data_IF_203427594680
#
_entry.id   IF_203427594680
#
_cell.length_a   1.000
_cell.length_b   1.000
_cell.length_c   1.000
_cell.angle_alpha   90.00
_cell.angle_beta   90.00
_cell.angle_gamma   90.00
#
_symmetry.space_group_name_H-M   'P 1'
#
loop_
_entity.id
_entity.type
_entity.pdbx_description
1 polymer ?
#
# COMPACT_ATOMS: atom_id res chain seq x y z
N UNK A 1 8.28 -84.95 16.56
CA UNK A 1 6.32 -84.85 17.23
C UNK A 1 6.13 -83.51 17.40
N UNK A 2 4.93 -83.46 16.33
CA UNK A 2 3.27 -82.84 16.55
C UNK A 2 3.60 -81.72 17.68
N UNK A 3 3.33 -80.43 17.35
CA UNK A 3 1.56 -79.61 16.83
C UNK A 3 1.82 -78.51 16.25
N UNK A 4 1.24 -78.38 15.51
CA UNK A 4 0.61 -76.98 14.98
C UNK A 4 -0.02 -76.16 15.92
N UNK A 5 0.05 -74.61 15.96
CA UNK A 5 -1.27 -73.44 15.09
C UNK A 5 -0.66 -72.41 14.79
N UNK A 6 -1.26 -72.15 13.34
CA UNK A 6 -1.26 -70.61 12.83
C UNK A 6 -2.62 -70.05 13.25
N UNK A 7 -2.59 -68.97 13.69
CA UNK A 7 -3.76 -68.32 13.38
C UNK A 7 -3.42 -66.49 13.18
N UNK A 8 -3.91 -66.00 11.77
CA UNK A 8 -3.17 -64.75 11.21
C UNK A 8 -4.15 -63.49 11.87
N UNK A 9 -4.07 -62.14 11.96
CA UNK A 9 -4.65 -60.88 11.51
C UNK A 9 -3.91 -60.16 12.28
N UNK A 10 -3.03 -59.69 10.76
CA UNK A 10 -3.10 -57.82 10.73
C UNK A 10 -2.73 -56.51 11.36
N UNK A 11 -1.79 -55.57 10.91
CA UNK A 11 -1.76 -54.39 11.35
C UNK A 11 -1.40 -53.82 12.21
N UNK A 12 -0.19 -53.07 12.93
CA UNK A 12 -0.09 -51.69 12.01
C UNK A 12 1.38 -51.28 12.28
N UNK A 13 1.77 -50.79 12.13
CA UNK A 13 3.61 -50.21 12.59
C UNK A 13 3.07 -48.54 12.91
N UNK A 14 4.09 -48.17 13.70
CA UNK A 14 4.61 -47.17 14.68
C UNK A 14 4.66 -46.33 15.82
N UNK A 15 6.27 -46.16 15.84
CA UNK A 15 6.34 -45.58 17.28
C UNK A 15 7.01 -44.29 15.84
N UNK A 16 6.46 -42.61 16.30
CA UNK A 16 6.86 -41.50 16.34
C UNK A 16 6.96 -40.71 16.98
N UNK A 17 7.62 -40.43 17.84
CA UNK A 17 7.61 -39.14 18.97
C UNK A 17 8.03 -38.60 17.83
N UNK A 18 8.23 -37.41 17.58
CA UNK A 18 8.64 -36.28 16.91
C UNK A 18 7.79 -34.95 17.17
N UNK A 19 8.03 -34.20 18.43
CA UNK A 19 7.14 -33.14 18.43
C UNK A 19 7.76 -31.96 17.93
N UNK A 20 7.06 -31.83 16.60
CA UNK A 20 6.91 -30.38 15.84
C UNK A 20 6.23 -29.04 16.83
N UNK A 21 7.25 -28.77 17.30
CA UNK A 21 6.07 -27.00 17.57
C UNK A 21 5.34 -26.87 16.77
N UNK A 22 4.58 -26.84 16.94
CA UNK A 22 3.28 -25.53 15.88
C UNK A 22 3.66 -24.21 16.31
N UNK A 23 4.59 -24.10 15.32
CA UNK A 23 4.28 -22.04 16.01
C UNK A 23 3.19 -21.37 14.93
N UNK A 24 2.58 -20.93 15.06
CA UNK A 24 1.74 -20.52 14.89
C UNK A 24 1.82 -19.12 14.18
N UNK A 25 2.00 -19.04 13.19
CA UNK A 25 2.51 -17.97 12.09
C UNK A 25 1.70 -16.99 12.66
N UNK A 26 2.17 -15.54 13.15
CA UNK A 26 1.42 -14.36 13.53
C UNK A 26 1.34 -13.88 12.08
N UNK A 27 0.09 -13.67 11.29
CA UNK A 27 0.07 -12.71 9.84
C UNK A 27 0.39 -11.53 10.33
N UNK A 28 1.07 -10.94 10.01
CA UNK A 28 1.46 -9.38 10.00
C UNK A 28 0.98 -8.55 8.80
N UNK A 29 -0.24 -9.21 8.45
CA UNK A 29 -1.45 -8.83 7.09
C UNK A 29 -2.02 -7.34 7.94
N UNK A 30 -1.99 -6.38 7.06
CA UNK A 30 -2.92 -5.00 7.27
C UNK A 30 -4.01 -5.41 7.49
N UNK A 31 -4.87 -5.76 8.24
CA UNK A 31 -6.93 -5.47 7.85
C UNK A 31 -6.63 -4.24 7.54
N UNK A 32 -6.02 -2.95 7.83
CA UNK A 32 -6.46 -1.51 7.03
C UNK A 32 -5.76 -1.41 5.51
N UNK A 33 -5.60 -2.14 4.51
CA UNK A 33 -5.17 -2.39 3.25
C UNK A 33 -6.55 -1.65 2.51
N UNK A 34 -7.50 -0.86 3.12
CA UNK A 34 -7.85 0.05 1.97
C UNK A 34 -6.97 1.00 1.07
N UNK A 35 -6.44 0.52 0.33
CA UNK A 35 -5.72 0.65 -0.88
C UNK A 35 -7.23 0.80 -1.77
N UNK A 36 -6.37 2.30 -2.60
CA UNK A 36 -8.02 2.19 -3.58
C UNK A 36 -7.27 1.75 -4.53
N UNK A 37 -6.34 0.53 -4.82
CA UNK A 37 -6.36 -0.05 -5.69
C UNK A 37 -7.18 -1.11 -6.02
N UNK A 38 -7.58 -1.95 -6.50
CA UNK A 38 -8.31 -3.24 -7.01
C UNK A 38 -7.86 -4.32 -5.72
N UNK A 39 -8.89 -4.31 -4.93
CA UNK A 39 -7.97 -6.18 -3.80
C UNK A 39 -8.17 -7.10 -4.49
N UNK A 40 -8.57 -7.50 -5.67
CA UNK A 40 -8.18 -8.43 -6.05
C UNK A 40 -6.56 -8.96 -6.64
N UNK A 41 -5.80 -7.76 -6.68
CA UNK A 41 -4.59 -8.27 -6.95
C UNK A 41 -3.93 -9.13 -5.82
N UNK A 42 -4.43 -8.71 -4.43
CA UNK A 42 -3.71 -9.00 -3.20
C UNK A 42 -4.10 -10.21 -3.33
N UNK A 43 -5.20 -11.12 -3.54
CA UNK A 43 -5.26 -12.15 -3.42
C UNK A 43 -4.93 -12.89 -4.63
N UNK A 44 -4.36 -13.20 -6.05
CA UNK A 44 -3.82 -13.42 -6.83
C UNK A 44 -2.00 -13.52 -6.20
N UNK A 45 -1.57 -12.46 -5.88
CA UNK A 45 0.15 -12.36 -5.54
C UNK A 45 0.54 -13.20 -4.85
N UNK A 46 -0.79 -13.39 -3.72
CA UNK A 46 -0.36 -14.31 -2.13
C UNK A 46 -0.66 -15.61 -2.36
N UNK A 47 -1.31 -16.18 -3.37
CA UNK A 47 -1.32 -17.90 -3.81
C UNK A 47 -0.13 -17.93 -4.37
N UNK A 48 0.92 -17.96 -5.42
CA UNK A 48 1.82 -18.06 -5.85
C UNK A 48 3.70 -18.18 -5.70
N UNK A 49 3.93 -17.31 -4.29
CA UNK A 49 5.56 -16.99 -3.82
C UNK A 49 5.06 -17.73 -2.45
N UNK A 50 5.59 -18.73 -2.06
CA UNK A 50 6.49 -19.08 -0.73
C UNK A 50 6.18 -18.16 0.72
N UNK A 51 5.30 -17.98 1.73
CA UNK A 51 5.85 -16.88 2.72
C UNK A 51 7.08 -17.22 3.19
N UNK A 52 8.26 -16.49 2.61
CA UNK A 52 9.85 -16.55 3.17
C UNK A 52 9.87 -14.83 3.59
N UNK A 53 10.66 -15.38 4.64
CA UNK A 53 11.26 -14.26 5.59
C UNK A 53 11.37 -13.17 4.93
N UNK A 54 11.61 -12.87 3.43
CA UNK A 54 11.93 -11.81 2.54
C UNK A 54 10.32 -10.92 2.44
N UNK A 55 8.95 -11.59 2.22
CA UNK A 55 8.22 -10.45 2.11
C UNK A 55 7.36 -9.64 3.50
N UNK A 56 8.13 -9.48 4.42
CA UNK A 56 7.52 -9.40 5.85
C UNK A 56 8.70 -8.06 6.21
N UNK A 57 9.36 -7.36 5.59
CA UNK A 57 10.14 -6.19 6.04
C UNK A 57 10.24 -6.17 7.23
N UNK A 58 11.35 -7.41 7.86
CA UNK A 58 11.61 -7.91 8.90
C UNK A 58 13.18 -7.51 9.48
N UNK A 59 13.42 -7.14 10.40
CA UNK A 59 14.35 -6.66 10.67
C UNK A 59 15.08 -7.64 11.99
N UNK A 60 16.48 -7.85 12.39
CA UNK A 60 16.71 -9.10 13.14
C UNK A 60 16.31 -7.95 14.99
N UNK A 61 16.48 -6.64 14.75
CA UNK A 61 15.96 -6.33 15.92
C UNK A 61 14.47 -6.26 16.48
N UNK A 62 13.19 -6.48 15.46
CA UNK A 62 12.11 -6.64 15.50
C UNK A 62 11.81 -7.75 16.77
N UNK A 63 11.31 -7.06 17.63
CA UNK A 63 10.56 -7.77 18.85
C UNK A 63 9.54 -9.32 17.75
N UNK A 64 9.80 -10.17 19.21
CA UNK A 64 8.91 -11.08 18.63
C UNK A 64 7.59 -10.87 18.99
N UNK A 65 6.48 -11.85 18.03
CA UNK A 65 4.64 -11.89 17.89
C UNK A 65 4.52 -10.22 17.81
N UNK A 66 3.05 -9.85 18.51
CA UNK A 66 2.53 -8.66 17.63
C UNK A 66 3.26 -7.46 17.39
N UNK A 67 4.12 -7.54 18.70
CA UNK A 67 5.02 -6.18 18.87
C UNK A 67 5.98 -6.02 17.58
N UNK A 68 6.24 -7.34 17.04
CA UNK A 68 7.05 -7.35 15.67
C UNK A 68 6.45 -6.84 14.62
N UNK A 69 5.15 -7.25 14.30
CA UNK A 69 4.16 -6.45 13.49
C UNK A 69 4.13 -4.96 13.54
N UNK A 70 4.18 -4.39 14.96
CA UNK A 70 4.47 -2.74 15.12
C UNK A 70 5.43 -2.58 14.80
N UNK A 71 6.26 -3.19 15.51
CA UNK A 71 7.53 -2.32 14.62
C UNK A 71 7.93 -1.93 13.27
N UNK A 72 7.42 -3.58 12.55
CA UNK A 72 7.64 -3.43 11.25
C UNK A 72 6.36 -2.36 10.49
N UNK A 73 5.08 -2.10 11.31
CA UNK A 73 4.54 -1.32 10.83
C UNK A 73 4.82 0.32 11.20
N UNK A 74 5.70 0.16 12.04
CA UNK A 74 6.41 1.83 12.32
C UNK A 74 7.76 1.89 11.30
N UNK A 75 8.29 1.00 11.30
CA UNK A 75 9.48 0.68 9.92
C UNK A 75 8.97 1.09 9.06
N UNK A 76 7.67 0.78 8.00
CA UNK A 76 7.13 0.91 6.96
C UNK A 76 6.66 2.42 7.01
N UNK A 77 5.86 3.09 8.25
CA UNK A 77 5.47 4.13 8.18
C UNK A 77 7.01 5.33 8.15
N UNK A 78 8.12 5.12 8.70
CA UNK A 78 8.94 5.91 8.99
C UNK A 78 9.93 5.90 6.83
N UNK A 79 9.97 4.49 6.39
CA UNK A 79 10.03 4.77 5.16
C UNK A 79 9.44 5.66 4.49
N UNK A 80 8.12 5.35 4.33
CA UNK A 80 7.03 5.97 3.50
C UNK A 80 7.36 7.86 3.96
N UNK A 81 7.96 8.01 5.30
CA UNK A 81 8.37 9.49 5.67
C UNK A 81 9.87 10.08 5.23
N UNK A 82 10.46 9.29 4.80
CA UNK A 82 12.36 8.96 4.13
C UNK A 82 12.17 9.86 2.36
N UNK A 83 11.06 8.72 1.58
CA UNK A 83 10.91 9.10 0.40
C UNK A 83 10.54 10.43 0.01
N UNK A 84 11.47 11.20 -0.64
CA UNK A 84 10.77 12.38 -0.98
C UNK A 84 11.39 13.04 -2.38
N UNK A 85 10.64 12.50 -3.60
CA UNK A 85 10.58 12.98 -4.75
C UNK A 85 11.04 14.36 -5.24
N UNK A 86 11.53 14.48 -6.17
CA UNK A 86 12.09 16.31 -6.41
C UNK A 86 11.13 16.33 -7.95
N UNK A 87 11.05 17.31 -8.20
CA UNK A 87 9.79 17.76 -9.21
C UNK A 87 10.23 16.92 -10.20
N UNK A 88 11.88 16.88 -10.88
CA UNK A 88 12.93 16.00 -11.61
C UNK A 88 12.52 14.55 -11.53
N UNK A 89 12.19 14.37 -10.05
CA UNK A 89 12.50 12.80 -9.70
C UNK A 89 10.76 12.15 -9.97
N UNK A 90 10.28 13.32 -9.28
CA UNK A 90 8.48 13.34 -10.08
C UNK A 90 7.97 12.77 -11.20
N UNK A 91 8.81 13.77 -12.10
CA UNK A 91 8.90 13.40 -14.00
C UNK A 91 9.69 11.89 -13.98
N UNK A 92 10.56 11.48 -13.79
CA UNK A 92 10.72 10.42 -14.25
C UNK A 92 10.09 9.19 -13.65
N UNK A 93 9.45 9.00 -12.22
CA UNK A 93 8.68 8.10 -12.10
C UNK A 93 7.54 8.09 -13.00
N UNK A 94 7.29 9.28 -13.04
CA UNK A 94 5.74 9.57 -14.15
C UNK A 94 5.78 8.49 -15.61
N UNK A 95 6.61 9.47 -16.26
CA UNK A 95 7.46 8.93 -17.40
C UNK A 95 7.39 7.36 -17.44
N UNK A 96 8.63 7.19 -16.21
CA UNK A 96 8.28 5.50 -16.01
C UNK A 96 6.86 4.85 -16.39
N UNK A 97 6.14 5.52 -15.50
CA UNK A 97 4.82 4.58 -15.43
C UNK A 97 3.86 4.88 -16.82
N UNK A 98 4.20 6.06 -17.48
CA UNK A 98 3.73 6.14 -18.79
C UNK A 98 3.80 5.05 -19.53
N UNK A 99 5.11 5.21 -19.69
CA UNK A 99 6.05 4.29 -21.04
C UNK A 99 5.69 2.38 -20.16
N UNK A 100 5.69 2.09 -19.25
CA UNK A 100 5.62 0.46 -18.76
C UNK A 100 4.05 0.31 -18.11
N UNK A 101 3.19 0.87 -18.76
CA UNK A 101 1.62 -0.16 -18.54
C UNK A 101 1.15 -0.24 -19.40
N UNK A 102 0.71 -1.82 -18.62
CA UNK A 102 -0.40 -2.98 -19.86
C UNK A 102 -1.70 -2.18 -20.28
N UNK A 103 -2.93 -3.14 -21.15
CA UNK A 103 -3.66 -2.60 -21.63
C UNK A 103 -4.27 -2.14 -19.92
N UNK A 104 -4.41 -2.66 -19.19
CA UNK A 104 -5.35 -2.78 -18.16
C UNK A 104 -4.91 -1.75 -16.92
N UNK A 105 -4.23 -0.67 -17.65
CA UNK A 105 -3.24 0.18 -16.03
C UNK A 105 -2.66 -0.35 -15.46
N UNK A 106 -1.74 -1.44 -15.00
CA UNK A 106 -0.98 -1.42 -14.12
C UNK A 106 0.17 -1.46 -14.80
N UNK A 107 1.13 -0.77 -13.72
CA UNK A 107 2.58 -0.85 -14.31
C UNK A 107 3.01 -1.54 -14.30
N UNK A 108 4.25 -1.99 -14.83
CA UNK A 108 5.35 -3.46 -15.27
C UNK A 108 6.34 -2.26 -14.32
N UNK A 109 6.35 -2.51 -12.89
CA UNK A 109 7.44 -2.04 -12.31
C UNK A 109 8.78 -2.92 -12.38
N UNK A 110 9.99 -2.15 -11.88
CA UNK A 110 11.38 -3.01 -12.40
C UNK A 110 12.12 -2.70 -10.98
N UNK A 111 12.84 -3.83 -10.60
CA UNK A 111 13.89 -3.42 -9.45
C UNK A 111 14.85 -2.16 -10.09
N UNK A 112 15.18 -1.70 -10.62
CA UNK A 112 16.03 -0.46 -11.59
C UNK A 112 14.84 0.56 -10.89
N UNK A 113 14.33 1.44 -11.22
CA UNK A 113 13.46 2.33 -11.02
C UNK A 113 12.73 2.61 -9.05
N UNK A 114 12.63 1.09 -8.73
CA UNK A 114 12.22 1.26 -7.85
C UNK A 114 13.42 1.84 -6.65
N UNK A 115 14.47 0.85 -6.55
CA UNK A 115 15.77 1.24 -5.58
C UNK A 115 16.39 1.93 -5.96
N UNK A 116 16.43 2.94 -7.34
CA UNK A 116 16.54 4.18 -7.52
C UNK A 116 16.48 5.39 -6.03
N UNK A 117 14.79 5.43 -6.14
CA UNK A 117 14.22 5.97 -5.30
C UNK A 117 13.97 5.38 -3.57
N UNK A 118 13.85 4.25 -3.78
CA UNK A 118 13.99 3.63 -2.39
C UNK A 118 15.03 2.59 -2.10
N UNK A 119 15.44 2.78 -0.72
CA UNK A 119 16.40 2.19 -0.35
C UNK A 119 16.72 0.46 0.25
N UNK A 120 17.21 -0.37 -0.57
CA UNK A 120 17.28 -1.69 -0.58
C UNK A 120 17.50 -1.77 0.80
N UNK A 121 17.84 -1.46 1.86
CA UNK A 121 18.03 -2.03 3.28
C UNK A 121 17.66 -0.66 3.92
N UNK A 122 16.52 -0.31 4.95
CA UNK A 122 16.22 0.43 5.78
C UNK A 122 16.38 -0.17 6.97
N UNK A 123 16.91 0.72 8.47
CA UNK A 123 16.54 0.07 9.76
C UNK A 123 17.16 -1.17 9.85
N UNK A 124 18.20 -1.73 9.22
CA UNK A 124 18.07 -3.29 9.16
C UNK A 124 17.13 -4.07 8.62
N UNK A 125 16.37 -3.60 7.86
CA UNK A 125 15.44 -4.59 7.07
C UNK A 125 15.79 -4.47 5.68
N UNK A 126 15.86 -5.57 4.78
CA UNK A 126 15.54 -5.69 3.32
C UNK A 126 14.23 -5.40 3.04
N UNK A 127 14.31 -4.13 2.37
CA UNK A 127 13.03 -3.53 1.71
C UNK A 127 12.46 -4.32 0.36
N UNK A 128 11.32 -5.22 1.06
CA UNK A 128 10.30 -6.52 0.04
C UNK A 128 10.15 -5.64 -1.04
N UNK A 129 10.02 -6.25 -2.34
CA UNK A 129 9.47 -5.92 -3.51
C UNK A 129 8.37 -5.10 -3.62
N UNK A 130 7.57 -5.68 -3.17
CA UNK A 130 6.34 -5.24 -3.03
C UNK A 130 5.72 -3.60 -1.82
N UNK A 131 6.84 -3.68 -0.53
CA UNK A 131 7.21 -2.50 -0.21
C UNK A 131 7.26 -1.28 -0.55
N UNK A 132 8.54 -1.57 -2.01
CA UNK A 132 9.23 -0.41 -2.28
C UNK A 132 8.23 -0.09 -3.29
N UNK A 133 7.19 -0.92 -3.94
CA UNK A 133 6.38 -0.21 -4.82
C UNK A 133 5.38 0.34 -4.39
N UNK A 134 4.63 0.19 -3.16
CA UNK A 134 3.99 0.67 -2.32
C UNK A 134 4.04 2.24 -1.68
N UNK A 135 5.62 1.93 -1.33
CA UNK A 135 6.15 3.14 -0.75
C UNK A 135 7.09 4.47 -2.13
N UNK A 136 6.91 3.92 -2.98
CA UNK A 136 7.17 4.90 -4.36
C UNK A 136 5.70 5.36 -4.92
N UNK A 137 4.79 4.49 -4.47
CA UNK A 137 3.27 5.26 -4.81
C UNK A 137 2.83 6.44 -4.01
N UNK A 138 3.02 5.91 -2.53
CA UNK A 138 3.25 6.87 -1.88
C UNK A 138 3.73 8.04 -1.62
N UNK A 139 5.31 7.82 -2.35
CA UNK A 139 5.86 9.13 -2.28
C UNK A 139 5.41 9.78 -3.67
N UNK A 140 4.77 9.49 -4.93
CA UNK A 140 4.32 10.09 -5.62
C UNK A 140 2.92 11.20 -5.63
N UNK A 141 2.41 10.46 -4.61
CA UNK A 141 1.16 11.27 -4.42
C UNK A 141 1.58 12.39 -3.31
N UNK A 142 2.39 12.23 -2.24
CA UNK A 142 3.13 13.05 -1.35
C UNK A 142 3.83 14.32 -1.99
N UNK A 143 4.89 13.97 -3.17
CA UNK A 143 4.86 15.24 -4.01
C UNK A 143 4.35 15.68 -5.00
N UNK A 144 3.05 15.40 -5.13
CA UNK A 144 1.87 16.52 -5.68
C UNK A 144 1.78 17.31 -4.81
N UNK A 145 1.41 17.19 -3.71
CA UNK A 145 0.82 17.70 -2.42
C UNK A 145 2.01 18.70 -1.75
N UNK A 146 3.82 18.50 -2.08
CA UNK A 146 4.47 19.29 -1.78
C UNK A 146 4.60 20.15 -2.59
N UNK A 147 4.55 19.95 -4.10
CA UNK A 147 4.98 20.58 -4.79
C UNK A 147 3.83 21.82 -5.75
N UNK A 148 2.58 21.08 -5.13
CA UNK A 148 1.25 21.82 -5.68
C UNK A 148 0.34 22.08 -4.19
N UNK A 149 1.06 23.27 -3.29
CA UNK A 149 0.47 23.53 -1.90
C UNK A 149 -0.80 23.42 -1.84
N UNK A 150 -1.85 24.24 -2.96
CA UNK A 150 -2.60 24.47 -3.26
C UNK A 150 -4.27 23.18 -3.94
N UNK A 151 -3.04 22.60 -3.91
CA UNK A 151 -3.59 20.91 -4.29
C UNK A 151 -4.64 20.25 -3.03
N UNK A 152 -5.74 19.77 -2.82
CA UNK A 152 -6.40 19.50 -1.54
C UNK A 152 -7.02 17.57 -1.62
N UNK A 153 -7.16 17.50 -2.59
CA UNK A 153 -7.44 15.77 -2.89
C UNK A 153 -6.60 15.52 -4.33
N UNK A 154 -6.50 13.85 -4.15
CA UNK A 154 -5.54 12.92 -5.26
C UNK A 154 -6.87 12.33 -5.64
N UNK A 155 -7.41 11.88 -7.10
CA UNK A 155 -7.58 10.76 -7.29
C UNK A 155 -7.01 9.99 -8.20
N UNK A 156 -7.01 8.87 -9.01
CA UNK A 156 -6.83 8.04 -9.96
C UNK A 156 -8.26 7.53 -11.03
N UNK A 157 -7.80 7.84 -12.03
CA UNK A 157 -8.41 7.71 -13.33
C UNK A 157 -7.54 6.84 -14.20
N UNK A 158 -8.62 6.18 -15.37
CA UNK A 158 -8.49 5.48 -16.19
C UNK A 158 -9.02 5.07 -17.58
N UNK A 159 -8.47 6.84 -18.02
CA UNK A 159 -9.18 7.13 -19.26
C UNK A 159 -8.72 6.26 -20.70
N UNK A 160 -10.61 6.30 -21.48
CA UNK A 160 -9.67 5.47 -23.14
C UNK A 160 -9.39 4.15 -22.95
N UNK A 161 -8.95 3.60 -24.26
CA UNK A 161 -8.63 2.14 -24.22
C UNK A 161 -7.60 2.05 -25.29
N UNK A 162 -6.03 1.88 -24.81
CA UNK A 162 -6.06 0.81 -23.49
C UNK A 162 -6.10 1.92 -22.57
N UNK A 163 -6.38 1.38 -21.11
CA UNK A 163 -6.38 2.49 -19.94
C UNK A 163 -5.18 2.68 -19.60
N UNK A 164 -5.15 3.92 -19.15
CA UNK A 164 -3.49 4.86 -19.05
C UNK A 164 -3.80 5.12 -17.25
N UNK A 165 -2.72 4.96 -16.56
CA UNK A 165 -3.09 5.57 -15.41
C UNK A 165 -3.03 7.19 -15.18
N UNK A 166 -4.10 7.93 -14.92
CA UNK A 166 -3.85 9.53 -14.56
C UNK A 166 -4.28 9.84 -13.34
N UNK A 167 -3.25 10.66 -12.92
CA UNK A 167 -3.40 11.10 -11.58
C UNK A 167 -4.40 12.66 -11.58
N UNK A 168 -5.48 12.72 -10.71
CA UNK A 168 -6.22 13.86 -10.68
C UNK A 168 -5.84 14.67 -9.97
N UNK A 169 -5.59 15.96 -9.64
CA UNK A 169 -5.01 16.29 -8.58
C UNK A 169 -6.15 17.76 -8.62
N UNK A 170 -7.02 17.91 -7.45
CA UNK A 170 -8.09 18.86 -7.14
C UNK A 170 -7.68 20.44 -6.22
N UNK A 171 -7.77 21.23 -7.08
CA UNK A 171 -7.12 22.59 -6.52
C UNK A 171 -8.52 23.41 -6.16
N UNK A 172 -8.94 23.94 -5.13
CA UNK A 172 -9.58 25.34 -5.25
C UNK A 172 -8.68 26.69 -4.85
N UNK A 173 -9.22 27.79 -5.44
CA UNK A 173 -9.13 29.07 -4.93
C UNK A 173 -7.58 29.54 -5.76
N UNK A 174 -6.56 29.33 -5.64
CA UNK A 174 -5.13 30.02 -6.50
C UNK A 174 -4.98 29.08 -7.32
N UNK A 175 -4.75 29.76 -8.69
CA UNK A 175 -4.30 28.35 -9.41
C UNK A 175 -2.92 27.67 -9.22
N UNK A 176 -2.78 26.32 -9.07
CA UNK A 176 -1.31 25.71 -8.55
C UNK A 176 -0.20 26.11 -9.89
N UNK A 177 0.66 26.19 -9.66
CA UNK A 177 2.01 27.34 -10.59
C UNK A 177 2.57 25.56 -10.68
N UNK A 178 2.64 25.38 -12.10
CA UNK A 178 3.52 23.92 -12.78
C UNK A 178 4.88 23.89 -12.41
N UNK A 179 5.72 23.23 -12.23
CA UNK A 179 6.94 23.63 -13.07
C UNK A 179 7.49 23.58 -13.87
N UNK A 180 8.64 23.96 -14.62
CA UNK A 180 8.66 23.66 -16.03
C UNK A 180 8.73 22.11 -16.29
N UNK A 181 9.62 21.26 -15.46
CA UNK A 181 9.98 19.99 -15.54
C UNK A 181 8.43 18.99 -15.83
N UNK A 182 7.90 19.29 -14.97
CA UNK A 182 6.21 18.62 -14.77
C UNK A 182 5.32 19.36 -15.74
N UNK A 183 6.28 20.20 -17.04
CA UNK A 183 5.20 20.58 -17.91
C UNK A 183 5.06 19.41 -18.93
N UNK A 184 3.56 19.11 -19.89
CA UNK A 184 3.10 18.24 -20.43
C UNK A 184 3.31 16.89 -19.80
N UNK A 185 3.29 16.56 -18.76
CA UNK A 185 3.40 14.83 -18.06
C UNK A 185 1.63 14.48 -18.49
N UNK A 186 1.40 13.94 -19.24
CA UNK A 186 0.34 13.21 -19.57
C UNK A 186 -0.11 12.46 -18.43
N UNK A 187 0.41 12.05 -17.62
CA UNK A 187 -0.07 10.82 -16.19
C UNK A 187 -0.12 11.63 -15.04
N UNK A 188 -0.78 13.00 -15.01
CA UNK A 188 -1.39 13.82 -13.87
C UNK A 188 -1.86 15.36 -14.77
N UNK A 189 -3.06 15.50 -14.31
CA UNK A 189 -4.41 16.63 -14.29
C UNK A 189 -4.17 17.32 -12.98
N UNK A 190 -4.05 18.47 -13.37
CA UNK A 190 -4.82 19.98 -12.79
C UNK A 190 -6.45 20.35 -12.65
N UNK A 191 -6.79 19.92 -11.99
CA UNK A 191 -9.09 20.09 -11.57
C UNK A 191 -8.90 21.20 -10.96
N UNK A 192 -9.51 22.17 -11.82
CA UNK A 192 -10.49 23.37 -10.44
C UNK A 192 -11.82 22.74 -10.25
N UNK A 193 -11.74 22.54 -8.65
CA UNK A 193 -13.13 22.40 -8.15
C UNK A 193 -13.71 23.70 -7.52
N UNK A 194 -14.73 23.82 -8.13
CA UNK A 194 -15.88 25.05 -7.05
C UNK A 194 -15.90 24.67 -5.91
N UNK A 195 -16.00 25.29 -4.65
CA UNK A 195 -16.46 24.89 -3.60
C UNK A 195 -17.53 24.15 -2.92
N UNK A 196 -17.73 23.27 -2.92
CA UNK A 196 -18.99 22.82 -1.97
C UNK A 196 -20.25 24.06 -1.56
N UNK A 197 -21.16 24.46 -2.16
CA UNK A 197 -21.99 25.38 -1.01
C UNK A 197 -22.34 24.73 -0.31
N UNK A 198 -21.67 25.18 0.95
CA UNK A 198 -22.52 24.57 1.91
C UNK A 198 -23.77 25.56 2.59
N UNK A 199 -25.24 25.14 2.07
CA UNK A 199 -26.55 25.59 2.44
C UNK A 199 -26.13 25.40 4.15
N UNK A 200 -26.10 26.60 4.80
CA UNK A 200 -25.88 27.10 6.29
C UNK A 200 -27.28 26.78 6.32
N UNK A 201 -27.98 26.15 6.14
CA UNK A 201 -29.84 26.60 6.80
C UNK A 201 -29.42 27.25 7.95
N UNK A 202 -29.93 28.55 8.05
CA UNK A 202 -30.05 29.66 8.78
C UNK A 202 -30.77 29.02 10.33
N UNK A 203 -29.83 28.85 11.34
CA UNK A 203 -30.73 28.84 12.42
C UNK A 203 -31.70 29.64 12.86
N UNK A 204 -32.90 29.41 12.58
CA UNK A 204 -33.51 30.50 13.15
C UNK A 204 -33.60 31.05 14.83
N UNK A 205 -33.43 32.11 14.86
CA UNK A 205 -33.04 32.56 16.43
C UNK A 205 -34.42 33.00 17.02
N UNK A 206 -34.81 31.87 17.43
CA UNK A 206 -36.07 31.86 18.15
C UNK A 206 -36.64 30.62 18.91
N UNK A 207 -35.89 29.64 19.26
CA UNK A 207 -35.91 28.80 19.85
C UNK A 207 -35.87 29.29 21.47
N UNK A 208 -37.23 29.66 21.80
CA UNK A 208 -37.10 29.86 23.95
C UNK A 208 -36.97 28.83 24.05
N UNK A 209 -36.12 29.35 25.24
CA UNK A 209 -35.88 27.98 26.47
C UNK A 209 -36.93 27.78 27.05
N UNK A 210 -37.82 27.30 27.31
CA UNK A 210 -39.03 26.89 28.16
C UNK A 210 -38.17 26.54 29.62
N UNK A 211 -37.85 27.37 30.67
CA UNK A 211 -37.09 27.01 32.04
C UNK A 211 -38.18 26.34 32.81
N UNK A 212 -37.88 25.05 32.79
CA UNK A 212 -39.36 24.78 34.01
C UNK A 212 -38.72 25.55 35.42
N UNK A 213 -39.25 25.71 36.05
CA UNK A 213 -38.70 25.99 38.07
C UNK A 213 -39.47 24.81 38.43
N UNK A 214 -38.37 24.91 39.57
CA UNK A 214 -38.65 23.68 40.36
C UNK A 214 -40.39 23.56 41.36
#
# INVERSE_FOLDING_TARGET
MSSKRENSSSDSSDPSDTSASTATTVSCADPSDKSSFPSTLDTILENTVPLGPNHLFWSPEDRTSEKGCLDRHKRKRRLKKSIKLSAEQLRDVLDFIADNQNEGGRVQWTDKILFQYVPKVFEGAVVPYKTAVDVLYDAVGKSFFRIFPSVYEQAFTFPGNPKRLVYELFWDGAEPVVPEVLRNTPTFLLIEREPLKIHLQAVQSGSEITSRRP
#
